data_IF_896007972128
#
_entry.id   IF_896007972128
#
_cell.length_a   1.000
_cell.length_b   1.000
_cell.length_c   1.000
_cell.angle_alpha   90.00
_cell.angle_beta   90.00
_cell.angle_gamma   90.00
#
_symmetry.space_group_name_H-M   'P 1'
#
loop_
_entity.id
_entity.type
_entity.pdbx_description
1 polymer ?
#
# COMPACT_ATOMS: atom_id res chain seq x y z
N UNK A 1 -0.79 -63.09 -39.16
CA UNK A 1 -1.42 -61.49 -40.16
C UNK A 1 -1.40 -60.60 -38.57
N UNK A 2 -0.42 -60.07 -37.95
CA UNK A 2 -0.51 -59.51 -36.94
C UNK A 2 0.44 -58.29 -36.69
N UNK A 3 0.85 -58.06 -38.25
CA UNK A 3 2.03 -57.30 -38.03
C UNK A 3 1.84 -55.86 -39.01
N UNK A 4 0.43 -55.56 -39.35
CA UNK A 4 0.07 -54.55 -39.79
C UNK A 4 -0.63 -52.97 -38.78
N UNK A 5 -0.67 -53.48 -37.90
CA UNK A 5 -1.65 -52.54 -36.46
C UNK A 5 -0.93 -51.92 -35.93
N UNK A 6 0.63 -51.40 -35.85
CA UNK A 6 0.98 -50.66 -35.11
C UNK A 6 1.83 -49.39 -35.66
N UNK A 7 1.28 -48.81 -36.50
CA UNK A 7 1.86 -47.07 -37.15
C UNK A 7 0.49 -46.36 -37.49
N UNK A 8 -0.27 -46.64 -36.56
CA UNK A 8 -1.28 -45.59 -36.37
C UNK A 8 -0.95 -44.47 -35.35
N UNK A 9 -0.19 -43.87 -36.03
CA UNK A 9 1.05 -42.70 -35.62
C UNK A 9 0.05 -41.59 -33.82
N UNK A 10 0.32 -42.17 -32.84
CA UNK A 10 0.27 -41.07 -31.92
C UNK A 10 1.03 -39.86 -32.46
N UNK A 11 -0.17 -39.30 -32.89
CA UNK A 11 0.15 -37.79 -33.74
C UNK A 11 0.07 -36.96 -31.75
N UNK A 12 1.59 -37.19 -31.56
CA UNK A 12 1.09 -35.65 -30.25
C UNK A 12 0.94 -34.25 -30.59
N UNK A 13 -0.16 -33.49 -30.55
CA UNK A 13 -0.76 -32.47 -30.92
C UNK A 13 0.55 -31.81 -29.56
N UNK A 14 1.08 -30.65 -30.34
CA UNK A 14 1.46 -29.91 -29.69
C UNK A 14 1.44 -28.99 -29.14
N UNK A 15 0.57 -29.23 -27.93
CA UNK A 15 0.31 -28.37 -26.78
C UNK A 15 1.00 -27.28 -26.47
N UNK A 16 2.22 -26.45 -26.90
CA UNK A 16 2.76 -25.40 -26.90
C UNK A 16 2.87 -24.76 -27.88
N UNK A 17 2.10 -24.31 -28.64
CA UNK A 17 1.67 -23.31 -29.83
C UNK A 17 2.00 -22.16 -28.75
N UNK A 18 2.63 -20.96 -30.10
CA UNK A 18 2.39 -19.75 -29.59
C UNK A 18 0.84 -19.33 -29.41
N UNK A 19 -0.23 -19.99 -30.45
CA UNK A 19 -1.23 -19.20 -30.17
C UNK A 19 -1.95 -20.05 -28.56
N UNK A 20 -1.66 -20.76 -27.64
CA UNK A 20 -2.22 -20.93 -26.67
C UNK A 20 -1.46 -19.97 -25.95
N UNK A 21 -0.19 -19.58 -25.83
CA UNK A 21 1.07 -18.64 -25.02
C UNK A 21 -0.03 -17.32 -25.11
N UNK A 22 -0.56 -16.80 -26.53
CA UNK A 22 -1.58 -15.62 -26.89
C UNK A 22 -2.69 -15.43 -25.69
N UNK A 23 -3.62 -16.82 -25.69
CA UNK A 23 -4.73 -16.89 -25.02
C UNK A 23 -4.56 -16.96 -23.20
N UNK A 24 -3.13 -17.71 -23.08
CA UNK A 24 -3.12 -17.87 -21.65
C UNK A 24 -2.47 -16.02 -21.41
N UNK A 25 -2.04 -14.73 -22.00
CA UNK A 25 -1.52 -13.96 -21.85
C UNK A 25 -3.10 -13.05 -21.79
N UNK A 26 -3.74 -13.49 -22.52
CA UNK A 26 -5.25 -12.72 -23.00
C UNK A 26 -5.72 -12.90 -21.13
N UNK A 27 -6.14 -14.04 -20.96
CA UNK A 27 -6.51 -14.47 -19.94
C UNK A 27 -6.10 -13.79 -18.35
N UNK A 28 -4.49 -14.09 -18.38
CA UNK A 28 -3.61 -13.34 -17.20
C UNK A 28 -3.71 -11.61 -17.45
N UNK A 29 -3.97 -10.94 -18.54
CA UNK A 29 -4.20 -9.64 -19.03
C UNK A 29 -5.31 -8.79 -17.97
N UNK A 30 -6.79 -10.30 -18.49
CA UNK A 30 -7.74 -9.32 -17.85
C UNK A 30 -8.04 -9.89 -16.04
N UNK A 31 -6.89 -11.08 -15.90
CA UNK A 31 -7.13 -11.09 -14.42
C UNK A 31 -6.50 -9.88 -13.32
N UNK A 32 -5.17 -9.85 -14.09
CA UNK A 32 -4.37 -8.71 -13.67
C UNK A 32 -5.28 -7.13 -13.43
N UNK A 33 -6.69 -6.83 -14.52
CA UNK A 33 -7.34 -5.93 -14.65
C UNK A 33 -7.91 -5.72 -13.53
N UNK A 34 -8.24 -7.10 -13.07
CA UNK A 34 -9.08 -7.14 -12.09
C UNK A 34 -8.33 -7.25 -10.62
N UNK A 35 -7.41 -8.00 -10.00
CA UNK A 35 -6.47 -7.86 -9.11
C UNK A 35 -5.87 -6.32 -9.07
N UNK A 36 -5.35 -5.95 -9.86
CA UNK A 36 -3.98 -4.69 -9.39
C UNK A 36 -5.25 -3.87 -9.22
N UNK A 37 -6.42 -3.34 -9.44
CA UNK A 37 -7.24 -2.17 -8.96
C UNK A 37 -7.75 -2.09 -7.22
N UNK A 38 -7.80 -3.67 -6.93
CA UNK A 38 -8.53 -3.92 -5.54
C UNK A 38 -6.93 -4.02 -4.72
N UNK A 39 -5.45 -4.55 -5.12
CA UNK A 39 -4.39 -4.46 -4.24
C UNK A 39 -3.94 -2.69 -4.44
N UNK A 40 -4.14 -1.80 -5.40
CA UNK A 40 -3.51 -0.68 -4.98
C UNK A 40 -4.91 0.18 -4.30
N UNK A 41 -6.00 -0.12 -4.24
CA UNK A 41 -7.16 0.44 -2.91
C UNK A 41 -6.61 -0.63 -1.48
N UNK A 42 -6.11 -1.15 -1.20
CA UNK A 42 -5.59 -2.12 0.12
C UNK A 42 -4.47 -1.49 0.37
N UNK A 43 -3.83 -0.67 -0.28
CA UNK A 43 -2.21 0.02 -0.10
C UNK A 43 -2.68 0.93 0.38
N UNK A 44 -3.58 2.03 -0.43
CA UNK A 44 -3.97 3.73 0.01
C UNK A 44 -4.78 2.83 1.44
N UNK A 45 -5.15 2.38 1.85
CA UNK A 45 -6.34 2.08 2.95
C UNK A 45 -5.33 1.67 3.92
N UNK A 46 -4.07 1.01 3.85
CA UNK A 46 -2.96 0.60 4.79
C UNK A 46 -2.49 1.67 4.93
N UNK A 47 -2.05 2.83 3.85
CA UNK A 47 -0.94 4.18 4.37
C UNK A 47 -1.69 5.07 4.89
N UNK A 48 -3.03 5.08 4.61
CA UNK A 48 -3.98 6.45 5.23
C UNK A 48 -4.23 5.87 6.90
N UNK A 49 -4.01 4.71 7.05
CA UNK A 49 -4.20 3.82 8.64
C UNK A 49 -2.33 4.13 9.34
N UNK A 50 -1.65 4.20 8.81
CA UNK A 50 -0.43 4.69 9.15
C UNK A 50 -0.34 5.76 9.64
N UNK A 51 -0.50 6.69 8.77
CA UNK A 51 -0.85 7.92 8.43
C UNK A 51 -1.54 8.66 9.93
N UNK A 52 -2.83 7.81 9.93
CA UNK A 52 -3.68 8.09 11.18
C UNK A 52 -2.72 7.73 12.52
N UNK A 53 -2.27 6.57 12.55
CA UNK A 53 -1.14 6.38 13.99
C UNK A 53 -0.33 7.12 14.51
N UNK A 54 0.19 8.01 12.99
CA UNK A 54 1.29 8.44 13.36
C UNK A 54 0.52 9.75 14.02
N UNK A 55 -0.49 10.50 13.33
CA UNK A 55 -1.40 11.60 13.92
C UNK A 55 -1.24 11.15 15.77
N UNK A 56 -2.09 10.10 16.04
CA UNK A 56 -2.37 9.75 17.15
C UNK A 56 -0.80 10.07 18.39
N UNK A 57 0.07 9.88 17.43
CA UNK A 57 1.53 9.53 17.64
C UNK A 57 1.97 10.82 18.66
N UNK A 58 1.80 11.71 17.51
CA UNK A 58 2.17 13.37 17.65
C UNK A 58 1.31 14.10 18.96
N UNK A 59 0.10 13.84 18.83
CA UNK A 59 -1.02 14.18 19.77
C UNK A 59 -0.45 13.86 21.34
N UNK A 60 -0.46 12.47 21.38
CA UNK A 60 -0.14 12.09 22.54
C UNK A 60 1.47 12.70 23.22
N UNK A 61 2.50 12.95 22.23
CA UNK A 61 3.60 13.62 22.51
C UNK A 61 3.13 15.10 23.09
N UNK A 62 2.29 15.85 21.78
CA UNK A 62 1.73 16.90 22.07
C UNK A 62 1.71 17.33 23.78
N UNK A 63 0.09 16.37 24.27
CA UNK A 63 -0.69 15.94 25.25
C UNK A 63 0.67 15.51 26.78
N UNK A 64 1.91 15.12 26.30
CA UNK A 64 2.65 14.16 27.59
C UNK A 64 3.58 15.83 27.55
N UNK A 65 4.27 16.70 26.11
CA UNK A 65 4.52 18.27 26.70
C UNK A 65 3.90 19.11 27.26
N UNK A 66 2.93 19.47 27.23
CA UNK A 66 2.09 20.02 27.83
C UNK A 66 1.90 20.08 28.82
N UNK A 67 2.15 18.75 29.46
CA UNK A 67 1.99 17.97 30.75
C UNK A 67 3.55 18.39 31.85
N UNK A 68 4.14 18.19 30.69
CA UNK A 68 5.59 18.07 31.49
C UNK A 68 6.37 19.64 31.44
N UNK A 69 6.00 20.95 30.92
CA UNK A 69 6.52 21.91 30.22
C UNK A 69 5.26 22.98 30.93
N UNK A 70 4.14 22.55 31.11
CA UNK A 70 3.25 23.45 31.35
C UNK A 70 2.96 24.57 30.47
N UNK A 71 2.97 24.11 29.03
CA UNK A 71 3.07 25.01 27.73
C UNK A 71 2.21 24.46 26.85
N UNK A 72 2.05 25.32 26.01
CA UNK A 72 1.33 24.64 24.55
C UNK A 72 2.55 24.05 23.95
N UNK A 73 1.92 23.37 23.41
CA UNK A 73 2.98 22.25 22.10
C UNK A 73 2.44 22.38 20.84
N UNK A 74 3.81 23.24 20.15
CA UNK A 74 3.57 22.97 18.77
C UNK A 74 4.22 22.05 18.00
N UNK A 75 4.35 21.72 16.90
CA UNK A 75 5.20 20.75 16.12
C UNK A 75 6.67 20.99 16.19
N UNK A 76 6.91 22.49 15.91
CA UNK A 76 8.46 23.07 16.14
C UNK A 76 9.04 22.33 17.63
N UNK A 77 8.06 23.13 18.68
CA UNK A 77 8.42 22.68 19.85
C UNK A 77 8.76 21.30 20.67
N UNK A 78 7.90 20.36 19.56
CA UNK A 78 8.17 18.96 19.80
C UNK A 78 9.55 18.47 18.95
N UNK A 79 9.57 18.83 18.10
CA UNK A 79 10.76 18.57 17.10
C UNK A 79 11.96 19.08 17.92
N UNK A 80 12.29 20.38 18.52
CA UNK A 80 13.20 20.77 19.23
C UNK A 80 13.08 20.13 20.77
N UNK A 81 12.44 19.53 21.26
CA UNK A 81 12.37 18.86 22.48
C UNK A 81 12.60 17.28 22.08
N UNK A 82 12.90 16.91 20.70
CA UNK A 82 13.55 15.53 20.49
C UNK A 82 11.89 14.59 20.55
N UNK A 83 10.71 14.55 20.67
CA UNK A 83 9.80 13.72 20.94
C UNK A 83 9.50 13.04 19.55
N UNK A 84 9.52 14.26 18.34
CA UNK A 84 9.02 13.90 17.27
C UNK A 84 9.95 13.60 16.09
N UNK A 85 10.23 12.86 14.87
CA UNK A 85 10.94 13.02 14.10
C UNK A 85 10.68 14.27 13.07
N UNK A 86 10.93 14.99 11.91
CA UNK A 86 10.57 15.81 11.13
C UNK A 86 9.76 14.86 10.19
N UNK A 87 10.05 13.54 9.68
CA UNK A 87 9.12 12.64 9.32
C UNK A 87 7.76 12.74 9.47
N UNK A 88 7.81 12.42 11.03
CA UNK A 88 6.17 12.44 12.16
C UNK A 88 5.85 13.83 11.94
N UNK A 89 6.30 15.08 11.84
CA UNK A 89 6.05 16.20 12.08
C UNK A 89 5.08 16.67 10.40
N UNK A 90 5.93 16.19 9.62
CA UNK A 90 5.16 16.14 8.00
C UNK A 90 4.41 15.44 7.50
N UNK A 91 4.48 13.79 8.09
CA UNK A 91 3.17 13.18 8.01
C UNK A 91 1.92 13.77 8.58
N UNK A 92 2.21 14.09 9.91
CA UNK A 92 0.89 15.40 10.36
C UNK A 92 0.52 16.21 9.38
N UNK A 93 1.40 17.14 9.56
CA UNK A 93 1.00 18.25 8.08
C UNK A 93 0.42 17.72 7.12
N UNK A 94 0.85 16.43 5.91
CA UNK A 94 0.02 15.80 4.88
C UNK A 94 -1.08 14.86 5.36
N UNK A 95 -1.26 14.74 6.40
CA UNK A 95 -2.41 13.77 6.94
C UNK A 95 -3.61 14.94 6.93
N UNK A 96 -3.49 15.80 7.61
CA UNK A 96 -4.40 17.27 7.84
C UNK A 96 -4.77 18.08 6.53
N UNK A 97 -3.86 18.00 5.73
CA UNK A 97 -4.13 18.61 4.31
C UNK A 97 -4.99 17.64 3.18
N UNK A 98 -4.67 16.62 3.55
CA UNK A 98 -5.20 15.73 2.90
C UNK A 98 -6.29 15.40 2.94
N UNK A 99 -7.09 14.83 4.05
CA UNK A 99 -8.00 15.15 4.89
C UNK A 99 -9.36 16.62 5.45
N UNK A 100 -8.50 17.72 4.87
CA UNK A 100 -9.60 19.09 4.89
C UNK A 100 -10.07 19.08 6.57
N UNK A 101 -9.28 18.41 7.16
CA UNK A 101 -9.37 18.75 8.69
C UNK A 101 -8.67 19.38 9.29
N UNK A 102 -8.83 20.32 10.79
CA UNK A 102 -8.53 21.57 11.44
C UNK A 102 -6.88 20.63 11.82
N UNK A 103 -6.42 21.05 11.93
CA UNK A 103 -5.41 20.42 13.02
C UNK A 103 -5.37 20.97 14.46
N UNK A 104 -4.78 19.90 15.08
CA UNK A 104 -5.25 19.75 16.92
C UNK A 104 -4.11 20.46 17.32
N UNK A 105 -2.80 20.06 16.72
CA UNK A 105 -1.29 20.50 17.25
C UNK A 105 -0.59 21.97 16.26
N UNK A 106 -0.66 22.76 16.58
CA UNK A 106 0.22 24.55 15.99
C UNK A 106 1.00 23.81 15.22
N UNK A 107 1.76 24.47 14.69
CA UNK A 107 2.57 24.59 13.63
C UNK A 107 3.90 25.24 14.47
#
# INVERSE_FOLDING_TARGET
>A
MKKLMTNLKKAKAKAFTLVEMLVVLLIISVLLLLFVPNLTKQKDAVDDKGKAAVVKVVESQAELYRLDKNEDASLSKLEADGRITAEQAKAYKEYHAKQKTSQTVAD
#
